data_IF_630282639156
#
_entry.id   IF_630282639156
#
_cell.length_a   1.000
_cell.length_b   1.000
_cell.length_c   1.000
_cell.angle_alpha   90.00
_cell.angle_beta   90.00
_cell.angle_gamma   90.00
#
_symmetry.space_group_name_H-M   'P 1'
#
loop_
_entity.id
_entity.type
_entity.pdbx_description
1 polymer ?
#
# COMPACT_ATOMS: atom_id res chain seq x y z
N UNK A 1 -8.06 -14.25 13.36
CA UNK A 1 -7.37 -13.61 11.45
C UNK A 1 -6.70 -13.96 10.97
N UNK A 2 -5.60 -14.19 11.53
CA UNK A 2 -5.09 -14.98 10.89
C UNK A 2 -4.85 -16.53 10.11
N UNK A 3 -5.73 -17.13 10.72
CA UNK A 3 -6.09 -18.47 10.19
C UNK A 3 -7.47 -18.45 9.22
N UNK A 4 -8.39 -17.15 9.42
CA UNK A 4 -9.24 -17.20 8.43
C UNK A 4 -8.26 -16.10 7.52
N UNK A 5 -7.49 -15.61 7.45
CA UNK A 5 -6.05 -15.25 5.99
C UNK A 5 -6.32 -16.65 5.75
N UNK A 6 -5.56 -17.05 6.59
CA UNK A 6 -5.05 -18.37 5.63
C UNK A 6 -5.69 -19.48 5.34
N UNK A 7 -7.22 -19.43 5.60
CA UNK A 7 -7.87 -20.45 4.79
C UNK A 7 -8.77 -20.08 3.23
N UNK A 8 -8.55 -18.65 3.38
CA UNK A 8 -8.64 -17.61 2.00
C UNK A 8 -7.64 -17.72 0.53
N UNK A 9 -7.00 -18.47 1.26
CA UNK A 9 -5.18 -18.07 0.20
C UNK A 9 -5.20 -18.70 -0.81
N UNK A 10 -6.51 -19.79 -1.19
CA UNK A 10 -6.77 -21.00 -2.42
C UNK A 10 -8.14 -20.33 -3.02
N UNK A 11 -8.08 -19.39 -2.98
CA UNK A 11 -9.01 -18.73 -3.41
C UNK A 11 -8.98 -17.06 -4.60
N UNK A 12 -9.75 -16.99 -5.33
CA UNK A 12 -9.73 -15.45 -6.10
C UNK A 12 -8.76 -14.78 -4.85
N UNK A 13 -9.38 -14.13 -3.88
CA UNK A 13 -9.09 -13.24 -3.01
C UNK A 13 -7.59 -13.48 -2.43
N UNK A 14 -7.20 -15.02 -2.03
CA UNK A 14 -5.63 -15.39 -2.36
C UNK A 14 -4.47 -15.17 -3.16
N UNK A 15 -5.77 -15.23 -4.36
CA UNK A 15 -4.62 -14.80 -5.79
C UNK A 15 -4.39 -13.12 -5.67
N UNK A 16 -5.49 -12.61 -5.61
CA UNK A 16 -5.14 -11.21 -5.43
C UNK A 16 -3.67 -10.53 -4.30
N UNK A 17 -4.23 -11.39 -3.11
CA UNK A 17 -3.11 -11.20 -2.00
C UNK A 17 -1.70 -11.50 -2.51
N UNK A 18 -1.59 -12.66 -2.99
CA UNK A 18 0.16 -12.61 -4.04
C UNK A 18 0.39 -11.67 -4.54
N UNK A 19 -0.40 -11.04 -5.72
CA UNK A 19 -0.06 -10.15 -6.74
C UNK A 19 -0.25 -8.64 -5.67
N UNK A 20 -1.19 -8.47 -5.13
CA UNK A 20 -0.90 -7.43 -3.69
C UNK A 20 0.44 -7.16 -2.78
N UNK A 21 0.99 -8.76 -2.86
CA UNK A 21 2.40 -9.13 -2.02
C UNK A 21 3.56 -8.06 -2.57
N UNK A 22 3.71 -7.92 -3.83
CA UNK A 22 4.75 -7.37 -4.87
C UNK A 22 4.39 -5.60 -4.59
N UNK A 23 5.29 -5.22 -3.87
CA UNK A 23 4.84 -3.57 -3.38
C UNK A 23 6.01 -2.82 -4.97
N UNK A 24 6.47 -3.62 -6.11
CA UNK A 24 7.11 -3.14 -6.90
C UNK A 24 6.18 -1.72 -7.53
N UNK A 25 7.32 -0.69 -8.08
CA UNK A 25 6.65 0.48 -8.96
C UNK A 25 5.20 0.55 -9.94
N UNK A 26 5.81 -0.89 -10.30
CA UNK A 26 4.60 -0.92 -11.95
C UNK A 26 3.73 -1.43 -11.13
N UNK A 27 3.94 -2.69 -10.71
CA UNK A 27 2.99 -3.55 -9.64
C UNK A 27 1.53 -2.42 -9.22
N UNK A 28 2.09 -1.81 -7.73
CA UNK A 28 1.36 -0.86 -7.42
C UNK A 28 0.73 0.07 -7.83
N UNK A 29 0.95 0.09 -8.98
CA UNK A 29 0.32 1.69 -10.11
C UNK A 29 -1.02 1.02 -10.77
N UNK A 30 -0.55 -0.38 -11.21
CA UNK A 30 -1.36 -1.67 -11.80
C UNK A 30 -2.53 -1.56 -11.15
N UNK A 31 -2.37 -1.83 -9.88
CA UNK A 31 -3.18 -2.47 -8.60
C UNK A 31 -4.19 -1.34 -8.73
N UNK A 32 -4.13 -0.26 -8.78
CA UNK A 32 -5.10 0.91 -8.06
C UNK A 32 -5.80 1.43 -9.52
N UNK A 33 -5.32 0.91 -11.15
CA UNK A 33 -6.12 1.55 -12.17
C UNK A 33 -7.44 1.23 -12.29
N UNK A 34 -8.26 -0.15 -11.88
CA UNK A 34 -9.40 -0.21 -12.16
C UNK A 34 -10.17 0.27 -11.09
N UNK A 35 -9.77 0.68 -9.41
CA UNK A 35 -10.36 1.83 -8.79
C UNK A 35 -10.24 2.71 -9.57
N UNK A 36 -9.08 3.42 -9.75
CA UNK A 36 -8.75 4.64 -10.30
C UNK A 36 -9.77 5.16 -11.66
N UNK A 37 -9.92 4.14 -12.39
CA UNK A 37 -10.86 4.43 -13.67
C UNK A 37 -10.02 4.62 -14.93
N UNK A 38 -9.09 4.66 -14.61
CA UNK A 38 -7.75 4.98 -15.89
C UNK A 38 -6.74 3.94 -15.55
N UNK A 39 -5.49 3.86 -16.78
CA UNK A 39 -4.20 3.32 -17.11
C UNK A 39 -3.58 4.10 -15.70
N UNK A 40 -3.28 3.75 -14.96
CA UNK A 40 -1.85 4.54 -14.27
C UNK A 40 -0.56 3.67 -14.89
N UNK A 41 -0.06 4.71 -15.43
CA UNK A 41 1.44 4.01 -16.33
C UNK A 41 2.50 4.89 -16.58
N UNK A 42 3.54 4.88 -16.81
CA UNK A 42 4.36 5.85 -17.21
C UNK A 42 4.24 6.56 -18.63
N UNK A 43 3.40 6.01 -19.36
CA UNK A 43 3.30 6.46 -21.03
C UNK A 43 1.43 6.42 -20.97
N UNK A 44 1.12 6.67 -20.31
CA UNK A 44 -0.51 7.32 -20.23
C UNK A 44 -1.39 7.68 -19.20
N UNK A 45 -0.41 8.05 -17.89
CA UNK A 45 -0.60 9.10 -16.79
C UNK A 45 1.03 9.25 -16.18
N UNK A 46 1.49 9.83 -17.13
CA UNK A 46 3.35 10.18 -16.57
C UNK A 46 2.84 10.62 -15.11
N UNK A 47 1.88 12.12 -14.97
CA UNK A 47 2.00 12.75 -13.95
C UNK A 47 1.88 12.42 -12.33
N UNK A 48 0.85 11.04 -12.42
CA UNK A 48 -0.19 10.44 -11.45
C UNK A 48 1.26 9.26 -11.16
N UNK A 49 1.37 8.61 -12.17
CA UNK A 49 2.72 7.66 -12.13
C UNK A 49 3.93 8.22 -11.27
N UNK A 50 4.11 8.94 -11.70
CA UNK A 50 5.29 9.91 -10.87
C UNK A 50 5.37 10.16 -9.36
N UNK A 51 3.90 10.88 -9.37
CA UNK A 51 3.30 10.75 -8.17
C UNK A 51 3.53 9.79 -7.01
N UNK A 52 2.61 9.01 -7.77
CA UNK A 52 2.46 7.56 -6.64
C UNK A 52 4.04 6.71 -6.49
N UNK A 53 4.43 6.88 -7.42
CA UNK A 53 6.12 6.37 -7.14
C UNK A 53 7.26 6.79 -6.62
N UNK A 54 6.92 8.00 -6.34
CA UNK A 54 7.49 8.96 -5.47
C UNK A 54 7.85 9.13 -4.07
N UNK A 55 6.27 9.19 -3.52
CA UNK A 55 5.84 9.25 -2.43
C UNK A 55 6.05 7.65 -1.76
N UNK A 56 5.44 7.08 -2.33
CA UNK A 56 6.15 5.30 -1.97
C UNK A 56 6.97 5.01 -1.13
N UNK A 57 8.08 5.88 -0.54
CA UNK A 57 9.29 5.39 -0.13
C UNK A 57 9.09 5.92 1.00
N UNK A 58 8.44 7.76 1.57
CA UNK A 58 7.90 7.97 2.51
C UNK A 58 7.22 7.41 3.61
N UNK A 59 5.79 6.94 3.01
CA UNK A 59 4.87 6.26 3.31
C UNK A 59 5.29 4.65 4.02
N UNK A 60 6.05 4.12 3.15
CA UNK A 60 6.87 2.61 2.93
C UNK A 60 7.24 1.95 3.89
N UNK A 61 8.39 3.08 4.59
CA UNK A 61 9.99 3.34 5.45
C UNK A 61 9.81 3.62 6.33
N UNK A 62 10.19 5.70 5.90
CA UNK A 62 10.03 6.47 6.48
C UNK A 62 9.16 6.73 7.75
N UNK A 63 7.83 6.54 7.53
CA UNK A 63 6.47 6.84 7.95
C UNK A 63 6.70 5.76 9.20
N UNK A 64 7.28 4.41 9.35
CA UNK A 64 6.96 3.46 10.27
C UNK A 64 8.53 3.18 10.69
N UNK A 65 9.75 3.54 10.24
CA UNK A 65 10.94 3.07 10.31
C UNK A 65 11.09 3.16 12.21
N UNK A 66 10.92 4.04 12.80
CA UNK A 66 11.09 4.18 14.26
C UNK A 66 10.30 3.06 15.11
N UNK A 67 8.94 3.23 14.68
CA UNK A 67 7.98 2.04 15.50
C UNK A 67 8.53 0.85 14.73
N UNK A 68 9.04 0.66 13.95
CA UNK A 68 9.60 -0.73 13.63
C UNK A 68 10.70 -1.02 14.07
N UNK A 69 11.51 -0.13 14.61
CA UNK A 69 13.17 -0.43 15.21
C UNK A 69 13.08 -1.07 16.73
N UNK A 70 12.04 0.29 17.23
CA UNK A 70 11.45 0.14 18.10
C UNK A 70 11.00 -1.36 18.91
N UNK A 71 9.73 -1.64 18.29
CA UNK A 71 8.84 -2.45 18.70
C UNK A 71 9.00 -3.87 18.41
N UNK A 72 10.39 -3.72 17.20
CA UNK A 72 10.82 -5.55 16.44
C UNK A 72 10.04 -6.29 16.36
N UNK A 73 8.60 -6.46 16.19
CA UNK A 73 7.42 -7.18 16.55
C UNK A 73 7.87 -8.33 15.62
N UNK A 74 7.72 -9.97 16.09
CA UNK A 74 7.68 -10.98 15.04
C UNK A 74 6.29 -10.53 14.35
N UNK A 75 6.63 -11.58 12.68
CA UNK A 75 5.65 -11.44 11.84
C UNK A 75 4.90 -13.04 12.28
N UNK A 76 3.21 -12.93 11.93
CA UNK A 76 3.10 -14.05 12.08
C UNK A 76 3.31 -15.25 11.23
N UNK A 77 4.13 -15.47 9.57
CA UNK A 77 4.90 -16.82 9.34
C UNK A 77 5.93 -16.77 10.13
N UNK A 78 6.89 -16.04 10.62
CA UNK A 78 7.93 -16.24 11.54
C UNK A 78 7.49 -17.01 13.48
N UNK A 79 5.94 -16.72 13.44
CA UNK A 79 5.75 -17.10 14.98
C UNK A 79 4.97 -18.45 14.62
N UNK A 80 4.41 -18.66 13.66
CA UNK A 80 3.69 -19.84 13.36
C UNK A 80 4.43 -20.70 12.45
N UNK A 81 6.16 -20.78 12.32
CA UNK A 81 6.75 -22.00 11.95
C UNK A 81 6.18 -22.09 10.33
N UNK A 82 5.33 -21.12 9.28
CA UNK A 82 4.66 -21.56 8.46
C UNK A 82 4.97 -20.12 6.94
N UNK A 83 4.80 -20.69 5.70
CA UNK A 83 4.98 -20.15 4.73
C UNK A 83 3.56 -19.35 4.37
N UNK A 84 4.15 -17.45 4.11
CA UNK A 84 3.70 -16.75 3.52
C UNK A 84 3.15 -17.41 2.09
N UNK A 85 1.80 -16.27 1.63
CA UNK A 85 1.45 -16.64 0.42
C UNK A 85 2.20 -16.55 -1.01
N UNK A 86 3.75 -15.44 -0.48
CA UNK A 86 4.17 -15.73 -1.62
C UNK A 86 5.73 -15.29 -0.84
N UNK A 87 6.29 -16.70 -0.83
CA UNK A 87 7.92 -16.94 -0.28
C UNK A 87 9.03 -16.04 -0.91
N UNK A 88 9.07 -15.01 -1.65
CA UNK A 88 9.99 -14.85 -2.15
C UNK A 88 10.34 -14.07 -1.27
N UNK A 89 9.44 -12.78 -0.56
CA UNK A 89 9.88 -11.62 0.04
C UNK A 89 10.18 -12.05 1.42
N UNK A 90 9.85 -13.73 2.09
CA UNK A 90 10.18 -13.57 3.32
C UNK A 90 11.69 -13.41 3.92
N UNK A 91 13.21 -13.99 3.20
CA UNK A 91 14.05 -14.10 3.94
C UNK A 91 14.67 -12.40 4.19
N UNK A 92 14.05 -11.72 3.48
CA UNK A 92 14.32 -9.74 3.61
C UNK A 92 13.27 -9.70 4.96
N UNK A 93 11.76 -10.01 4.83
CA UNK A 93 10.83 -9.39 5.76
C UNK A 93 11.28 -9.90 7.31
N UNK A 94 11.67 -11.28 7.31
CA UNK A 94 12.08 -11.75 8.39
C UNK A 94 13.05 -11.35 9.79
N UNK A 95 14.07 -10.46 8.66
CA UNK A 95 14.81 -9.44 9.79
C UNK A 95 14.54 -8.14 9.93
N UNK A 96 12.97 -7.44 9.50
CA UNK A 96 12.44 -6.40 9.99
C UNK A 96 11.24 -6.47 10.86
N UNK A 97 10.89 -5.72 11.54
CA UNK A 97 9.73 -5.08 12.41
C UNK A 97 8.60 -5.47 11.56
N UNK A 98 7.35 -6.27 12.38
CA UNK A 98 6.31 -6.55 11.68
C UNK A 98 5.28 -4.80 12.20
N UNK A 99 5.24 -4.23 12.98
CA UNK A 99 4.66 -2.79 14.04
C UNK A 99 5.00 -1.53 13.29
N UNK A 100 4.57 -0.70 12.78
CA UNK A 100 3.26 -1.00 11.96
C UNK A 100 3.31 -1.44 10.63
N UNK A 101 2.86 -2.01 9.33
CA UNK A 101 2.58 -2.35 8.63
C UNK A 101 3.29 -1.48 7.13
N UNK A 102 3.98 -1.21 6.76
CA UNK A 102 4.99 -0.53 5.93
C UNK A 102 4.19 -0.62 4.27
N UNK A 103 3.84 -1.63 4.12
CA UNK A 103 3.20 -2.06 2.90
C UNK A 103 2.27 -1.25 2.80
N UNK A 104 1.11 -1.76 3.72
CA UNK A 104 -0.34 -1.19 3.97
C UNK A 104 -0.12 0.49 4.25
N UNK A 105 1.00 1.05 5.38
CA UNK A 105 0.94 2.66 4.99
C UNK A 105 1.30 2.95 3.32
N UNK A 106 1.81 2.66 3.29
CA UNK A 106 2.44 2.94 1.14
C UNK A 106 0.93 2.64 0.83
N UNK A 107 0.26 1.34 0.60
CA UNK A 107 -1.07 1.27 -0.02
C UNK A 107 -2.29 2.20 0.32
N UNK A 108 -2.75 2.21 1.59
CA UNK A 108 -3.51 3.51 1.81
C UNK A 108 -3.33 4.69 2.07
N UNK A 109 -2.11 5.18 2.12
CA UNK A 109 -1.62 6.79 2.14
C UNK A 109 -1.70 6.81 0.09
N UNK A 110 -1.57 6.14 -0.86
CA UNK A 110 -1.59 5.91 -2.21
C UNK A 110 -2.72 6.76 -2.36
N UNK A 111 -3.74 5.45 -1.59
CA UNK A 111 -5.33 5.62 -1.75
C UNK A 111 -6.20 6.79 -1.52
N UNK A 112 -5.61 7.81 -0.73
CA UNK A 112 -6.01 8.57 -0.18
C UNK A 112 -5.64 10.19 -1.09
N UNK A 113 -4.65 9.79 -1.57
CA UNK A 113 -4.17 11.12 -2.46
C UNK A 113 -4.82 10.47 -3.75
N UNK A 114 -4.76 9.52 -4.36
CA UNK A 114 -5.55 9.22 -5.29
C UNK A 114 -7.45 9.60 -5.68
N UNK A 115 -7.83 9.34 -4.15
CA UNK A 115 -9.24 9.83 -3.66
C UNK A 115 -9.15 11.13 -4.30
N UNK A 116 -8.24 12.21 -3.43
CA UNK A 116 -8.35 13.32 -3.61
C UNK A 116 -8.03 14.04 -5.15
N UNK A 117 -7.26 13.06 -6.32
CA UNK A 117 -7.23 13.36 -7.65
C UNK A 117 -8.63 13.05 -8.23
N UNK A 118 -9.08 11.69 -8.00
CA UNK A 118 -10.71 11.21 -8.21
C UNK A 118 -11.49 11.52 -7.15
N UNK A 119 -12.18 12.03 -7.23
CA UNK A 119 -13.26 12.40 -5.89
C UNK A 119 -14.46 11.43 -6.68
N UNK A 120 -14.63 11.37 -7.99
CA UNK A 120 -15.84 10.49 -8.09
C UNK A 120 -15.75 8.88 -7.90
N UNK A 121 -14.75 8.36 -7.41
CA UNK A 121 -13.85 7.39 -7.59
C UNK A 121 -13.40 6.94 -6.40
N UNK A 122 -13.61 8.08 -5.33
CA UNK A 122 -13.23 7.98 -3.91
C UNK A 122 -13.70 6.24 -3.48
N UNK A 123 -14.96 5.90 -3.02
CA UNK A 123 -14.93 5.00 -2.93
C UNK A 123 -14.71 3.30 -3.25
N UNK A 124 -14.15 3.28 -4.87
CA UNK A 124 -13.33 2.15 -4.95
C UNK A 124 -11.84 2.29 -4.98
N UNK A 125 -11.44 3.59 -4.33
CA UNK A 125 -10.01 3.94 -4.39
C UNK A 125 -9.84 3.70 -2.67
N UNK A 126 -10.13 4.09 -2.27
CA UNK A 126 -9.86 3.57 -0.90
C UNK A 126 -10.58 2.45 -0.75
N UNK A 127 -11.74 1.50 -0.83
CA UNK A 127 -11.73 0.11 -0.96
C UNK A 127 -10.63 -0.47 -1.26
N UNK A 128 -10.06 0.12 -1.94
CA UNK A 128 -8.99 -0.76 -3.14
C UNK A 128 -7.61 -1.14 -1.95
N UNK A 129 -7.21 0.40 -1.01
CA UNK A 129 -6.22 0.66 -0.17
C UNK A 129 -6.83 -0.63 0.98
N UNK A 130 -7.89 -0.36 1.54
CA UNK A 130 -8.10 -1.52 2.75
C UNK A 130 -7.73 -2.86 1.88
N UNK A 131 -8.17 -2.70 1.08
CA UNK A 131 -7.71 -4.33 0.55
C UNK A 131 -6.67 -4.73 -0.04
N UNK A 132 -5.59 -3.78 -0.03
CA UNK A 132 -3.83 -3.92 -0.14
C UNK A 132 -3.95 -4.11 1.73
N UNK A 133 -4.12 -3.91 2.29
CA UNK A 133 -4.05 -3.99 3.96
C UNK A 133 -4.35 -5.58 4.62
N UNK A 134 -5.32 -5.44 3.88
CA UNK A 134 -5.90 -7.58 3.99
C UNK A 134 -5.10 -8.32 3.63
N UNK A 135 -4.52 -8.02 2.61
CA UNK A 135 -4.27 -9.09 1.50
C UNK A 135 -3.00 -9.13 2.48
N UNK A 136 -1.95 -8.34 3.19
CA UNK A 136 -0.98 -8.58 4.21
C UNK A 136 -1.38 -9.59 5.25
N UNK A 137 -2.27 -9.69 5.87
CA UNK A 137 -3.39 -10.37 6.71
C UNK A 137 -3.26 -11.78 5.61
N UNK A 138 -3.67 -12.19 4.68
CA UNK A 138 -4.29 -13.31 3.81
C UNK A 138 -3.08 -13.75 3.75
N UNK A 139 -2.08 -13.30 3.20
CA UNK A 139 -0.93 -13.78 2.62
C UNK A 139 0.46 -14.14 4.02
N UNK A 140 -0.03 -13.37 5.42
CA UNK A 140 0.63 -14.10 6.75
C UNK A 140 1.68 -13.11 6.63
N UNK A 141 2.14 -12.10 5.91
CA UNK A 141 2.92 -11.00 6.09
C UNK A 141 2.83 -10.57 7.64
N UNK A 142 2.02 -10.09 7.95
CA UNK A 142 1.37 -9.15 9.17
C UNK A 142 0.54 -9.69 9.59
N UNK A 143 0.59 -8.77 11.06
CA UNK A 143 -0.86 -9.11 12.50
C UNK A 143 -1.92 -8.10 11.58
N UNK A 144 -3.26 -8.26 11.80
CA UNK A 144 -4.27 -7.38 11.82
C UNK A 144 -4.45 -5.65 12.31
N UNK A 145 -3.48 -5.91 13.55
CA UNK A 145 -3.25 -5.05 14.46
C UNK A 145 -2.07 -3.74 13.55
N UNK A 146 -1.19 -4.85 13.07
CA UNK A 146 -0.35 -4.03 12.14
C UNK A 146 -0.61 -3.18 10.67
N UNK A 147 -2.09 -3.94 10.54
CA UNK A 147 -2.47 -3.51 9.21
C UNK A 147 -3.30 -2.23 9.90
N UNK A 148 -3.61 -2.33 10.67
CA UNK A 148 -4.65 -0.95 11.35
C UNK A 148 -4.28 0.22 11.99
N UNK A 149 -2.74 -0.08 12.39
CA UNK A 149 -1.91 1.11 12.76
C UNK A 149 -1.12 1.47 11.39
N UNK A 150 -0.71 0.72 10.89
CA UNK A 150 -0.90 1.05 9.23
C UNK A 150 -1.31 2.89 8.84
N UNK A 151 -2.87 2.13 8.79
CA UNK A 151 -3.57 2.74 8.17
C UNK A 151 -3.91 4.66 9.03
N UNK A 152 -3.50 4.60 10.46
CA UNK A 152 -3.07 6.07 11.18
C UNK A 152 -1.63 6.28 10.56
N UNK A 153 -0.86 5.83 10.18
CA UNK A 153 0.26 6.44 9.92
C UNK A 153 0.27 6.37 8.40
N UNK A 154 -0.04 6.15 7.52
CA UNK A 154 -0.62 6.77 6.51
C UNK A 154 -1.95 7.89 5.94
N UNK A 155 -3.02 8.08 7.35
CA UNK A 155 -3.21 9.37 7.35
C UNK A 155 -2.33 10.76 7.67
N UNK A 156 -1.53 10.16 8.35
CA UNK A 156 -0.48 11.30 9.14
C UNK A 156 0.47 11.55 7.86
N UNK A 157 1.07 10.85 7.53
CA UNK A 157 2.05 11.30 6.15
C UNK A 157 1.71 11.71 5.23
N UNK A 158 0.50 11.59 4.50
CA UNK A 158 -0.28 12.43 3.84
C UNK A 158 -0.43 13.68 4.17
N UNK A 159 -0.78 13.99 5.47
CA UNK A 159 -0.70 15.26 6.19
C UNK A 159 0.34 15.83 6.03
N UNK A 160 1.50 15.33 6.50
CA UNK A 160 2.34 15.56 6.04
C UNK A 160 3.21 16.01 4.77
N UNK A 161 2.83 15.34 3.96
CA UNK A 161 3.05 14.93 2.63
C UNK A 161 2.42 16.73 1.93
N UNK A 162 1.44 17.46 2.63
CA UNK A 162 1.13 18.50 2.13
C UNK A 162 1.44 19.68 2.33
N UNK A 163 2.48 19.64 3.39
CA UNK A 163 3.39 20.88 3.75
C UNK A 163 4.70 20.87 3.30
N UNK A 164 4.78 19.82 1.96
CA UNK A 164 6.03 19.64 1.05
C UNK A 164 5.59 20.77 -0.18
N UNK A 165 6.25 21.28 -0.54
CA UNK A 165 6.17 22.18 -2.01
C UNK A 165 6.39 21.40 -2.84
N UNK A 166 7.40 20.55 -2.97
CA UNK A 166 7.49 19.65 -4.42
C UNK A 166 6.31 18.47 -4.56
N UNK A 167 6.11 17.58 -3.52
CA UNK A 167 4.99 16.89 -3.75
C UNK A 167 3.05 17.64 -3.56
N UNK A 168 3.06 18.90 -3.56
CA UNK A 168 2.36 19.99 -4.09
C UNK A 168 2.52 19.99 -5.33
N UNK A 169 3.45 20.71 -6.03
CA UNK A 169 3.56 20.91 -7.69
C UNK A 169 3.40 19.63 -8.26
N UNK A 170 4.01 18.29 -7.69
CA UNK A 170 3.82 17.06 -8.44
C UNK A 170 1.96 16.75 -8.43
N UNK A 171 1.32 16.89 -7.31
CA UNK A 171 0.07 16.85 -6.86
C UNK A 171 -0.56 17.71 -8.06
N UNK A 172 -0.61 18.76 -8.02
CA UNK A 172 -0.95 19.65 -8.92
C UNK A 172 -1.14 19.44 -10.76
N UNK A 173 0.26 18.76 -10.76
CA UNK A 173 0.27 18.20 -12.34
C UNK A 173 -0.53 17.38 -12.56
N UNK A 174 -0.53 16.10 -11.94
CA UNK A 174 -1.44 14.87 -11.69
C UNK A 174 -2.57 15.11 -11.61
N UNK A 175 -3.63 15.99 -10.99
CA UNK A 175 -4.76 16.77 -11.18
C UNK A 175 -5.08 17.30 -11.98
N UNK A 176 -3.81 17.96 -12.99
CA UNK A 176 -4.39 18.97 -14.49
C UNK A 176 -4.15 17.64 -15.14
N UNK A 177 -3.27 16.26 -15.32
CA UNK A 177 -3.26 15.21 -16.18
C UNK A 177 -4.50 14.69 -16.27
N UNK A 178 -4.80 14.57 -14.80
CA UNK A 178 -6.61 13.66 -14.71
C UNK A 178 -7.72 14.29 -15.62
N UNK A 179 -7.57 15.91 -15.71
CA UNK A 179 -8.46 16.59 -15.77
C UNK A 179 -8.31 16.25 -17.77
N UNK A 180 -7.25 16.14 -18.00
CA UNK A 180 -7.30 16.03 -19.57
C UNK A 180 -8.16 14.78 -19.94
N UNK A 181 -8.10 13.53 -19.22
CA UNK A 181 -8.35 12.29 -19.15
C UNK A 181 -9.64 11.84 -19.23
N UNK A 182 -11.09 13.49 -18.52
CA UNK A 182 -12.07 13.09 -18.57
C UNK A 182 -12.60 13.75 -19.98
#
# INVERSE_FOLDING_TARGET
MYDWGKSVRNTERGKQAYLDADSSKDNITKQFSPSFGFEISDKKTPEIYKLVTTMKEDAGDLATRSAKNHYNRIRPFSFFHEPTCRPDDEKTLSTNGSYPSGHTTMGFAISLVLAEINPARQNEILKRGYEIGESRVICGYHWQSDVDAAKVMAAAVVAQLHTNADFNQQLTKAKAEFRHLK
#
